data_IF_603812842746
#
_entry.id   IF_603812842746
#
_cell.length_a   1.000
_cell.length_b   1.000
_cell.length_c   1.000
_cell.angle_alpha   90.00
_cell.angle_beta   90.00
_cell.angle_gamma   90.00
#
_symmetry.space_group_name_H-M   'P 1'
#
loop_
_entity.id
_entity.type
_entity.pdbx_description
1 polymer ?
#
# COMPACT_ATOMS: atom_id res chain seq x y z
N UNK A 1 -14.87 -5.81 -15.96
CA UNK A 1 -14.18 -4.42 -16.49
C UNK A 1 -12.72 -4.70 -16.79
N UNK A 2 -12.30 -4.35 -18.01
CA UNK A 2 -10.90 -4.22 -18.17
C UNK A 2 -9.82 -2.99 -18.61
N UNK A 3 -11.31 -1.92 -18.56
CA UNK A 3 -10.06 -0.18 -18.52
C UNK A 3 -10.43 0.73 -17.21
N UNK A 4 -9.75 1.17 -16.99
CA UNK A 4 -9.96 1.83 -16.20
C UNK A 4 -9.55 3.58 -16.05
N UNK A 5 -10.03 4.27 -15.63
CA UNK A 5 -9.73 5.94 -15.97
C UNK A 5 -9.73 7.12 -14.45
N UNK A 6 -8.63 7.66 -14.40
CA UNK A 6 -8.49 7.99 -12.98
C UNK A 6 -8.28 9.48 -13.42
N UNK A 7 -9.09 10.08 -13.33
CA UNK A 7 -9.15 11.71 -13.79
C UNK A 7 -8.26 12.33 -12.57
N UNK A 8 -7.53 13.56 -13.44
CA UNK A 8 -7.17 14.55 -12.16
C UNK A 8 -8.68 15.53 -11.39
N UNK A 9 -8.08 15.58 -9.95
CA UNK A 9 -9.20 16.08 -9.34
C UNK A 9 -8.92 17.33 -8.39
N UNK A 10 -7.53 17.63 -8.89
CA UNK A 10 -7.12 18.74 -7.95
C UNK A 10 -6.77 18.73 -6.57
N UNK A 11 -7.02 17.48 -5.98
CA UNK A 11 -7.01 17.05 -4.79
C UNK A 11 -5.31 16.54 -4.94
N UNK A 12 -4.59 17.51 -4.26
CA UNK A 12 -3.21 17.13 -4.09
C UNK A 12 -2.84 15.48 -3.73
N UNK A 13 -2.91 14.61 -2.99
CA UNK A 13 -2.66 13.25 -2.15
C UNK A 13 -3.82 12.89 -3.87
N UNK A 14 -4.74 12.66 -4.33
CA UNK A 14 -4.96 11.98 -5.59
C UNK A 14 -3.99 12.42 -6.70
N UNK A 15 -4.22 13.57 -7.02
CA UNK A 15 -2.95 13.52 -8.47
C UNK A 15 -1.93 13.18 -8.22
N UNK A 16 -1.36 13.41 -6.90
CA UNK A 16 0.40 12.19 -6.58
C UNK A 16 -0.20 11.33 -6.80
N UNK A 17 -1.64 10.24 -6.01
CA UNK A 17 -1.44 9.20 -6.39
C UNK A 17 -1.56 8.38 -7.84
N UNK A 18 -2.11 9.88 -8.83
CA UNK A 18 -2.38 8.62 -10.20
C UNK A 18 -0.82 9.15 -10.65
N UNK A 19 0.03 9.79 -10.31
CA UNK A 19 1.44 10.10 -10.98
C UNK A 19 2.46 9.06 -10.47
N UNK A 20 2.33 8.27 -8.92
CA UNK A 20 2.45 7.13 -8.22
C UNK A 20 2.30 6.23 -9.30
N UNK A 21 1.07 5.85 -8.97
CA UNK A 21 0.91 4.70 -10.11
C UNK A 21 1.39 4.14 -11.36
N UNK A 22 1.22 5.74 -12.08
CA UNK A 22 2.09 5.91 -13.41
C UNK A 22 3.13 5.37 -13.51
N UNK A 23 3.93 5.91 -12.06
CA UNK A 23 5.52 5.43 -12.43
C UNK A 23 6.04 3.93 -12.36
N UNK A 24 4.98 3.56 -11.06
CA UNK A 24 4.52 1.66 -11.11
C UNK A 24 4.46 0.81 -12.07
N UNK A 25 3.36 1.78 -13.17
CA UNK A 25 3.76 0.82 -14.75
C UNK A 25 4.69 0.88 -15.32
N UNK A 26 5.47 2.51 -15.30
CA UNK A 26 6.65 2.22 -15.84
C UNK A 26 7.85 1.35 -15.69
N UNK A 27 7.58 1.28 -14.01
CA UNK A 27 8.29 0.12 -13.35
C UNK A 27 8.30 -1.26 -14.42
N UNK A 28 7.07 -1.21 -14.32
CA UNK A 28 6.53 -3.14 -14.56
C UNK A 28 7.13 -3.06 -16.48
N UNK A 29 6.74 -1.48 -17.22
CA UNK A 29 7.07 -1.69 -18.85
C UNK A 29 8.72 -2.37 -18.83
N UNK A 30 9.50 -1.61 -18.01
CA UNK A 30 10.70 -1.72 -18.09
C UNK A 30 11.58 -2.55 -16.97
N UNK A 31 10.24 -3.48 -16.34
CA UNK A 31 10.54 -5.35 -15.97
C UNK A 31 11.96 -4.91 -14.39
N UNK A 32 11.49 -3.33 -13.83
CA UNK A 32 12.16 -3.64 -12.58
C UNK A 32 11.27 -4.19 -11.65
N UNK A 33 10.89 -4.67 -11.66
CA UNK A 33 9.83 -5.43 -10.81
C UNK A 33 9.27 -6.80 -10.90
N UNK A 34 10.47 -7.61 -9.95
CA UNK A 34 10.27 -8.92 -10.66
C UNK A 34 8.80 -9.72 -10.31
N UNK A 35 8.16 -9.06 -9.37
CA UNK A 35 6.46 -9.71 -8.79
C UNK A 35 5.37 -9.66 -9.81
N UNK A 36 5.88 -8.60 -11.24
CA UNK A 36 5.03 -7.99 -12.08
C UNK A 36 5.29 -8.56 -13.14
N UNK A 37 6.27 -9.41 -13.21
CA UNK A 37 6.82 -9.68 -14.68
C UNK A 37 5.86 -10.30 -15.47
N UNK A 38 4.80 -10.93 -14.70
CA UNK A 38 3.80 -11.58 -14.90
C UNK A 38 2.66 -10.63 -16.10
N UNK A 39 2.78 -9.31 -16.01
CA UNK A 39 1.66 -8.60 -16.82
C UNK A 39 3.21 -7.64 -17.85
N UNK A 40 2.88 -8.08 -18.40
CA UNK A 40 3.23 -7.41 -19.75
C UNK A 40 2.73 -6.04 -20.65
N UNK A 41 3.26 -5.05 -20.14
CA UNK A 41 2.54 -3.55 -20.48
C UNK A 41 3.56 -2.66 -21.43
N UNK A 42 2.67 -1.96 -22.09
CA UNK A 42 3.36 -1.12 -22.96
C UNK A 42 2.52 0.09 -22.81
N UNK A 43 3.35 1.55 -22.95
CA UNK A 43 2.83 2.64 -22.70
C UNK A 43 2.26 2.90 -24.05
N UNK A 44 1.08 3.80 -23.90
CA UNK A 44 0.53 4.26 -24.99
C UNK A 44 -0.69 3.10 -25.90
N UNK A 45 -0.59 1.41 -25.15
CA UNK A 45 -1.08 0.62 -25.54
C UNK A 45 -2.19 0.35 -24.43
N UNK A 46 -1.28 -0.23 -23.32
CA UNK A 46 -2.11 -0.48 -21.71
C UNK A 46 -2.34 0.56 -20.77
N UNK A 47 -1.61 1.89 -21.25
CA UNK A 47 -1.58 2.73 -20.51
C UNK A 47 -1.24 3.82 -20.80
N UNK A 48 -1.35 5.20 -20.75
CA UNK A 48 -0.76 6.86 -21.16
C UNK A 48 -1.35 7.44 -19.74
N UNK A 49 -0.31 8.56 -19.40
CA UNK A 49 -0.80 9.43 -18.81
C UNK A 49 -1.01 10.73 -19.79
N UNK A 50 -2.32 11.33 -19.51
CA UNK A 50 -2.13 12.86 -20.34
C UNK A 50 -3.01 13.86 -19.31
N UNK A 51 -2.57 15.17 -19.61
CA UNK A 51 -2.59 16.35 -19.00
C UNK A 51 -4.06 15.89 -17.55
N UNK A 52 -5.14 15.71 -18.00
CA UNK A 52 -6.30 15.30 -17.45
C UNK A 52 -6.48 13.60 -16.32
N UNK A 53 -6.18 13.18 -17.32
CA UNK A 53 -6.11 11.11 -16.87
C UNK A 53 -4.91 10.67 -17.08
N UNK A 54 -4.98 9.61 -15.84
CA UNK A 54 -4.36 8.44 -16.59
C UNK A 54 -5.63 7.21 -16.55
N UNK A 55 -5.25 6.65 -17.98
CA UNK A 55 -6.07 5.42 -18.43
C UNK A 55 -4.68 4.23 -18.34
N UNK A 56 -5.58 2.96 -17.62
CA UNK A 56 -4.98 1.96 -17.70
C UNK A 56 -5.74 0.40 -18.44
N UNK A 57 -5.14 -0.34 -19.27
CA UNK A 57 -6.37 -1.13 -19.72
C UNK A 57 -5.28 -2.78 -19.70
N UNK A 58 -5.91 -3.46 -18.96
CA UNK A 58 -5.46 -5.03 -18.73
C UNK A 58 -7.02 -5.60 -19.26
N UNK A 59 -6.60 -6.97 -19.30
CA UNK A 59 -7.23 -8.39 -19.08
C UNK A 59 -7.91 -8.48 -17.84
N UNK A 60 -6.44 -8.60 -17.24
CA UNK A 60 -6.63 -8.59 -15.56
C UNK A 60 -6.49 -7.50 -15.20
N UNK A 61 -7.08 -6.69 -15.01
CA UNK A 61 -7.17 -5.09 -14.54
C UNK A 61 -6.88 -5.19 -13.08
N UNK A 62 -7.66 -5.44 -12.43
CA UNK A 62 -8.22 -5.97 -10.73
C UNK A 62 -6.45 -6.61 -9.81
N UNK A 63 -5.89 -7.66 -10.46
CA UNK A 63 -4.89 -8.55 -10.05
C UNK A 63 -3.75 -7.43 -10.57
N UNK A 64 -3.76 -6.36 -11.56
CA UNK A 64 -2.72 -5.68 -12.02
C UNK A 64 -2.41 -4.47 -10.63
N UNK A 65 -4.11 -3.91 -10.86
CA UNK A 65 -4.04 -3.00 -9.75
C UNK A 65 -3.77 -3.16 -8.43
N UNK A 66 -4.44 -4.23 -7.75
CA UNK A 66 -3.63 -4.87 -7.09
C UNK A 66 -2.18 -5.16 -6.29
N UNK A 67 -1.85 -5.62 -7.33
CA UNK A 67 -0.52 -6.68 -7.36
C UNK A 67 0.85 -4.98 -7.32
N UNK A 68 0.28 -3.83 -8.41
CA UNK A 68 0.79 -2.72 -7.91
C UNK A 68 0.84 -2.19 -6.76
N UNK A 69 -0.41 -2.05 -6.08
CA UNK A 69 -0.69 -1.48 -4.96
C UNK A 69 0.33 -2.14 -3.66
N UNK A 70 0.58 -3.60 -3.70
CA UNK A 70 1.41 -4.83 -2.85
C UNK A 70 2.81 -3.93 -2.81
N UNK A 71 3.13 -4.11 -4.23
CA UNK A 71 4.37 -3.78 -5.01
C UNK A 71 4.95 -2.53 -4.50
N UNK A 72 3.96 -1.62 -4.37
CA UNK A 72 4.35 -0.07 -4.07
C UNK A 72 4.62 -0.12 -2.51
N UNK A 73 3.74 -0.69 -1.73
CA UNK A 73 3.44 -0.79 -0.25
C UNK A 73 4.64 -1.45 0.21
N UNK A 74 5.22 -2.65 -0.66
CA UNK A 74 7.03 -3.12 -0.04
C UNK A 74 7.62 -2.10 -0.16
N UNK A 75 7.85 -1.08 -1.16
CA UNK A 75 9.04 -0.08 -1.50
C UNK A 75 8.76 0.90 -0.06
N UNK A 76 7.38 1.39 0.04
CA UNK A 76 7.07 2.62 0.87
C UNK A 76 6.50 2.64 2.54
N UNK A 77 5.56 1.29 2.36
CA UNK A 77 5.38 1.28 3.69
C UNK A 77 5.89 0.12 4.92
N UNK A 78 6.59 -1.10 3.80
CA UNK A 78 7.26 -2.20 4.76
C UNK A 78 8.85 -1.70 4.56
N UNK A 79 9.54 -0.48 5.35
CA UNK A 79 10.58 0.07 5.56
C UNK A 79 11.32 -0.88 6.76
N UNK A 80 12.61 -0.58 6.46
CA UNK A 80 13.02 -1.33 7.92
C UNK A 80 14.64 -0.87 7.83
N UNK A 81 15.83 -0.76 8.84
CA UNK A 81 16.96 0.18 9.03
C UNK A 81 17.84 -1.21 8.73
N UNK A 82 19.01 -1.24 8.13
CA UNK A 82 19.75 -2.11 8.09
C UNK A 82 20.37 -2.49 8.96
N UNK A 83 19.68 -2.60 10.80
CA UNK A 83 20.26 -2.91 11.91
C UNK A 83 19.06 -4.00 11.91
N UNK A 84 17.82 -3.06 11.70
CA UNK A 84 16.70 -4.35 11.70
C UNK A 84 16.36 -5.52 10.55
N UNK A 85 17.74 -5.26 9.38
CA UNK A 85 17.71 -6.44 8.43
C UNK A 85 18.62 -7.09 8.27
N UNK A 86 19.83 -7.14 9.56
CA UNK A 86 20.93 -7.72 10.79
C UNK A 86 20.33 -8.56 11.69
N UNK A 87 18.81 -7.98 12.01
CA UNK A 87 18.00 -8.45 13.15
C UNK A 87 17.63 -10.04 12.70
N UNK A 88 17.18 -10.99 13.76
CA UNK A 88 16.72 -12.36 13.63
C UNK A 88 15.12 -11.93 12.88
N UNK A 89 14.61 -10.69 13.22
CA UNK A 89 13.52 -10.54 12.29
C UNK A 89 12.05 -10.97 13.10
N UNK A 90 11.47 -11.43 12.42
CA UNK A 90 10.11 -12.47 12.64
C UNK A 90 10.23 -13.50 11.57
N UNK A 91 8.68 -14.31 11.53
CA UNK A 91 9.04 -15.85 10.28
C UNK A 91 7.97 -15.54 10.00
N UNK A 92 8.18 -16.11 8.63
CA UNK A 92 6.26 -16.77 7.85
C UNK A 92 6.95 -17.78 7.61
N UNK A 93 5.90 -18.47 7.30
CA UNK A 93 5.91 -20.16 7.07
C UNK A 93 5.28 -20.48 5.86
N UNK A 94 5.71 -21.29 4.80
CA UNK A 94 4.75 -22.27 3.86
C UNK A 94 4.87 -23.72 4.59
N UNK A 95 4.05 -24.33 4.12
CA UNK A 95 3.54 -25.96 4.67
C UNK A 95 3.42 -26.51 3.42
N UNK A 96 3.76 -27.63 2.97
CA UNK A 96 3.63 -28.37 2.02
C UNK A 96 2.34 -29.08 1.96
N UNK A 97 2.18 -29.69 0.98
CA UNK A 97 1.30 -30.64 0.66
C UNK A 97 1.23 -32.03 1.68
N UNK A 98 2.47 -32.47 1.85
CA UNK A 98 2.73 -33.69 2.98
C UNK A 98 3.13 -32.78 4.75
N UNK A 99 2.92 -31.49 4.47
CA UNK A 99 3.00 -31.44 6.36
C UNK A 99 4.58 -30.67 6.72
N UNK A 100 5.29 -30.23 5.50
CA UNK A 100 6.76 -30.00 5.82
C UNK A 100 6.18 -28.52 6.07
N UNK A 101 6.92 -28.22 7.02
CA UNK A 101 6.57 -26.42 7.57
C UNK A 101 8.44 -25.87 7.00
N UNK A 102 8.30 -24.84 6.37
CA UNK A 102 9.26 -24.12 6.07
C UNK A 102 9.71 -23.05 6.61
N UNK A 103 10.49 -22.43 7.20
CA UNK A 103 9.94 -20.86 8.25
C UNK A 103 10.86 -20.52 7.68
N UNK A 104 11.06 -18.88 7.00
CA UNK A 104 11.60 -18.13 6.51
C UNK A 104 11.40 -16.95 7.38
N UNK A 105 12.76 -16.34 7.72
CA UNK A 105 13.10 -14.87 8.23
C UNK A 105 13.12 -13.96 7.07
N UNK A 106 12.50 -12.63 8.13
CA UNK A 106 11.84 -11.25 7.29
C UNK A 106 12.13 -10.36 8.41
N UNK A 107 12.86 -9.07 8.32
CA UNK A 107 12.98 -7.48 9.24
C UNK A 107 11.90 -7.56 9.83
N UNK A 108 11.70 -6.75 10.66
CA UNK A 108 10.17 -6.33 11.60
C UNK A 108 10.60 -4.84 10.89
N UNK A 109 9.19 -4.66 10.31
CA UNK A 109 8.96 -3.26 8.92
C UNK A 109 8.60 -2.53 10.23
N UNK A 110 8.84 -1.44 9.92
CA UNK A 110 8.24 -0.07 10.57
C UNK A 110 7.19 0.75 9.54
N UNK A 111 7.20 1.47 9.80
CA UNK A 111 6.33 2.36 8.80
C UNK A 111 6.80 3.46 8.99
N UNK A 112 7.09 4.64 7.81
CA UNK A 112 7.78 6.33 7.73
C UNK A 112 7.53 7.55 7.14
N UNK A 113 7.08 8.55 7.82
CA UNK A 113 6.18 9.47 6.46
C UNK A 113 4.90 9.66 6.81
N UNK A 114 4.42 9.96 5.52
CA UNK A 114 2.68 9.48 5.17
C UNK A 114 2.30 8.31 5.32
N UNK A 115 3.52 7.25 5.46
CA UNK A 115 2.56 5.80 5.41
C UNK A 115 2.52 5.37 6.69
N UNK A 116 3.13 6.23 8.18
CA UNK A 116 2.32 6.22 9.30
C UNK A 116 1.21 7.00 9.75
N UNK A 117 0.83 8.05 8.66
CA UNK A 117 -0.09 8.57 8.93
C UNK A 117 -1.29 7.40 8.26
N UNK A 118 -1.07 7.26 7.13
CA UNK A 118 -2.12 6.09 6.22
C UNK A 118 -2.47 5.20 7.02
N UNK A 119 -1.43 4.30 8.41
CA UNK A 119 -1.75 3.37 8.79
C UNK A 119 -1.62 3.60 10.32
N UNK A 120 -1.42 4.19 10.91
CA UNK A 120 -1.80 4.55 11.93
C UNK A 120 -1.03 3.45 13.39
N UNK A 121 0.35 3.29 12.78
CA UNK A 121 0.56 1.87 12.91
C UNK A 121 -0.21 1.15 13.34
N UNK A 122 -0.88 0.45 12.15
CA UNK A 122 -1.72 -0.52 11.99
C UNK A 122 -0.79 -2.34 12.24
N UNK A 123 -1.12 -3.13 13.29
CA UNK A 123 -0.40 -3.94 13.25
C UNK A 123 -0.02 -4.75 12.04
N UNK A 124 1.32 -5.76 11.81
CA UNK A 124 0.98 -6.09 10.55
C UNK A 124 0.09 -7.23 10.36
N UNK A 125 -0.13 -7.20 8.86
CA UNK A 125 -1.12 -8.29 8.68
C UNK A 125 -0.72 -8.46 6.79
N UNK A 126 -1.37 -9.74 6.64
CA UNK A 126 -0.94 -10.75 5.23
C UNK A 126 -1.50 -9.68 4.70
N UNK A 127 -1.29 -10.21 2.73
CA UNK A 127 -2.00 -9.42 1.79
C UNK A 127 -3.50 -10.26 2.07
N UNK A 128 -3.60 -11.42 1.78
CA UNK A 128 -4.85 -12.38 2.13
C UNK A 128 -5.20 -11.90 3.63
N UNK A 129 -6.38 -12.56 3.96
CA UNK A 129 -6.41 -12.66 5.34
C UNK A 129 -6.04 -14.28 5.94
N UNK A 130 -6.60 -15.48 5.54
CA UNK A 130 -6.40 -16.60 5.58
C UNK A 130 -4.62 -17.13 6.19
N UNK A 131 -4.04 -16.11 5.39
CA UNK A 131 -2.25 -16.10 5.52
C UNK A 131 -1.81 -16.01 7.01
N UNK A 132 -2.73 -15.18 7.79
CA UNK A 132 -2.73 -15.33 9.22
C UNK A 132 -3.63 -15.39 10.44
N UNK A 133 -2.75 -16.52 10.88
CA UNK A 133 -3.65 -17.07 11.72
C UNK A 133 -3.04 -16.80 13.22
N UNK A 134 -4.15 -16.97 14.08
CA UNK A 134 -4.04 -16.78 15.62
C UNK A 134 -3.14 -17.95 16.25
N UNK A 135 -2.00 -18.31 16.65
CA UNK A 135 -1.33 -19.10 17.23
C UNK A 135 -1.98 -19.88 17.88
N UNK A 136 -3.57 -19.66 19.17
CA UNK A 136 -4.13 -20.27 20.09
C UNK A 136 -5.35 -20.93 19.10
N UNK A 137 -5.28 -20.52 18.17
CA UNK A 137 -6.17 -21.13 17.04
C UNK A 137 -5.72 -22.43 16.43
N UNK A 138 -4.35 -22.20 15.72
CA UNK A 138 -3.53 -23.14 15.81
C UNK A 138 -3.17 -24.62 16.60
N UNK A 139 -2.97 -24.09 17.74
CA UNK A 139 -2.93 -25.19 18.74
C UNK A 139 -4.43 -25.87 19.31
N UNK A 140 -5.62 -25.57 18.66
CA UNK A 140 -6.67 -26.00 18.95
C UNK A 140 -7.20 -27.14 17.40
N UNK A 141 -6.80 -26.51 16.49
CA UNK A 141 -7.32 -26.93 14.67
C UNK A 141 -5.86 -27.83 14.41
N UNK A 142 -4.23 -27.88 14.84
CA UNK A 142 -3.48 -28.73 14.28
C UNK A 142 -2.41 -28.42 15.38
N UNK A 143 -2.27 -29.33 16.48
CA UNK A 143 -1.65 -29.20 17.80
C UNK A 143 0.08 -29.45 17.05
N UNK A 144 -0.02 -30.34 16.31
CA UNK A 144 1.44 -30.64 15.63
C UNK A 144 1.85 -29.72 15.40
N UNK A 145 1.37 -29.04 14.24
CA UNK A 145 2.38 -27.58 13.56
C UNK A 145 2.34 -26.64 14.66
N UNK A 146 1.30 -26.47 15.58
CA UNK A 146 1.73 -25.36 16.79
C UNK A 146 2.62 -25.31 17.48
N UNK A 147 3.07 -26.95 17.73
CA UNK A 147 4.55 -27.31 18.39
C UNK A 147 5.61 -27.13 17.25
N UNK A 148 5.55 -27.22 16.04
CA UNK A 148 6.65 -27.14 15.13
C UNK A 148 6.76 -25.57 14.96
N UNK A 149 6.05 -24.70 14.88
CA UNK A 149 6.09 -23.04 14.44
C UNK A 149 7.05 -22.52 16.23
N UNK A 150 5.79 -23.36 17.43
CA UNK A 150 6.78 -22.85 18.61
C UNK A 150 8.41 -23.36 18.82
N UNK A 151 8.35 -24.49 18.25
CA UNK A 151 10.16 -24.94 18.33
C UNK A 151 11.14 -24.36 17.50
N UNK A 152 10.66 -23.52 15.92
CA UNK A 152 10.93 -22.47 15.28
C UNK A 152 11.54 -21.10 15.86
N UNK A 153 10.50 -20.83 16.25
CA UNK A 153 10.59 -19.83 17.35
C UNK A 153 11.28 -19.82 18.99
N UNK A 154 11.71 -20.79 19.38
CA UNK A 154 12.82 -21.09 20.18
C UNK A 154 13.64 -21.80 19.57
N UNK A 155 14.42 -22.22 18.46
CA UNK A 155 15.43 -22.72 17.83
C UNK A 155 16.44 -21.04 17.43
N UNK A 156 15.83 -20.38 17.51
CA UNK A 156 16.29 -19.27 16.81
C UNK A 156 15.57 -17.65 17.66
N UNK A 157 15.86 -18.27 18.94
CA UNK A 157 15.79 -17.18 20.13
C UNK A 157 14.29 -15.99 20.11
N UNK A 158 13.37 -16.33 19.15
CA UNK A 158 12.41 -15.72 18.60
C UNK A 158 11.30 -15.13 19.59
N UNK A 159 10.74 -14.25 20.20
CA UNK A 159 9.79 -13.67 20.67
C UNK A 159 8.39 -14.23 19.93
N UNK A 160 7.80 -15.64 19.75
CA UNK A 160 6.14 -15.84 19.46
C UNK A 160 5.10 -15.26 19.72
N UNK A 161 4.48 -14.12 19.15
CA UNK A 161 3.35 -13.44 19.25
C UNK A 161 2.26 -14.34 18.74
N UNK A 162 0.64 -13.50 19.24
CA UNK A 162 -0.34 -14.01 18.82
C UNK A 162 -0.33 -14.79 17.69
N UNK A 163 -0.15 -13.87 16.27
CA UNK A 163 -0.44 -13.59 15.04
C UNK A 163 1.25 -14.83 14.16
N UNK A 164 0.30 -15.26 13.46
CA UNK A 164 1.49 -16.15 12.70
C UNK A 164 1.24 -16.11 11.27
N UNK A 165 2.07 -15.89 10.42
CA UNK A 165 2.24 -15.43 9.16
C UNK A 165 2.43 -16.74 7.87
N UNK A 166 1.44 -16.90 6.79
CA UNK A 166 1.85 -18.10 6.02
C UNK A 166 1.92 -17.42 4.42
N UNK A 167 2.99 -17.92 3.70
CA UNK A 167 2.57 -17.84 2.60
C UNK A 167 3.54 -16.45 1.99
N UNK A 168 4.09 -15.84 3.00
CA UNK A 168 4.41 -14.63 3.24
C UNK A 168 4.87 -13.75 4.51
N UNK A 169 5.62 -13.03 4.23
CA UNK A 169 5.73 -11.82 5.45
C UNK A 169 4.79 -10.72 5.64
N UNK A 170 4.48 -10.20 6.66
CA UNK A 170 3.42 -9.34 6.90
C UNK A 170 3.82 -7.70 5.78
N UNK A 171 2.76 -7.26 6.15
CA UNK A 171 2.85 -5.69 5.59
C UNK A 171 2.15 -4.85 6.31
N UNK A 172 2.50 -3.36 6.29
CA UNK A 172 2.21 -2.64 7.05
C UNK A 172 0.75 -1.85 6.43
N UNK A 173 0.80 -2.38 4.74
CA UNK A 173 -0.03 -2.05 4.02
C UNK A 173 -1.69 -2.36 4.57
N UNK A 174 -3.12 -1.94 4.75
CA UNK A 174 -4.21 -2.14 4.56
C UNK A 174 -4.85 -2.86 3.73
N UNK A 175 -5.32 -4.00 3.99
CA UNK A 175 -6.06 -4.62 2.94
C UNK A 175 -6.75 -3.50 1.93
N UNK A 176 -6.95 -3.79 0.53
CA UNK A 176 -7.81 -3.62 0.00
C UNK A 176 -9.30 -3.96 -0.20
N UNK A 177 -10.18 -3.67 -0.48
CA UNK A 177 -11.27 -4.07 -0.68
C UNK A 177 -11.32 -4.56 -2.13
N UNK A 178 -11.94 -6.22 -2.09
CA UNK A 178 -11.85 -6.31 -3.50
C UNK A 178 -13.33 -5.25 -4.51
N UNK A 179 -12.70 -5.21 -5.57
CA UNK A 179 -13.55 -4.36 -6.89
C UNK A 179 -14.43 -4.90 -6.81
N UNK A 180 -15.61 -4.67 -7.01
CA UNK A 180 -16.94 -4.79 -7.38
C UNK A 180 -17.34 -3.87 -8.59
N UNK A 181 -18.06 -4.73 -9.36
CA UNK A 181 -18.91 -3.05 -10.44
C UNK A 181 -19.62 -2.21 -9.78
N UNK A 182 -19.92 -2.29 -8.52
CA UNK A 182 -20.67 -1.11 -8.24
C UNK A 182 -19.81 -0.23 -7.77
N UNK A 183 -18.54 -0.33 -7.24
CA UNK A 183 -17.63 0.54 -7.12
C UNK A 183 -17.54 1.42 -8.32
N UNK A 184 -17.79 1.00 -9.70
CA UNK A 184 -17.19 2.03 -10.89
C UNK A 184 -18.42 2.26 -11.96
N UNK A 185 -19.71 1.56 -11.60
CA UNK A 185 -21.41 1.98 -12.16
C UNK A 185 -21.02 3.34 -11.83
N UNK A 186 -21.98 4.38 -12.88
CA UNK A 186 -22.52 5.67 -11.96
C UNK A 186 -23.46 5.32 -11.46
N UNK A 187 -23.80 6.50 -10.33
CA UNK A 187 -25.10 5.56 -9.06
C UNK A 187 -25.17 7.52 -8.15
N UNK A 188 -26.30 6.66 -7.38
CA UNK A 188 -26.60 8.43 -6.89
C UNK A 188 -25.70 8.94 -5.24
N UNK A 189 -23.90 7.84 -5.33
CA UNK A 189 -23.26 8.00 -3.89
C UNK A 189 -22.33 8.92 -4.94
N UNK A 190 -22.32 10.23 -4.35
CA UNK A 190 -21.35 11.21 -4.67
C UNK A 190 -20.10 10.91 -3.94
N UNK A 191 -19.22 10.72 -4.49
CA UNK A 191 -17.57 10.99 -3.72
C UNK A 191 -17.11 12.67 -4.13
N UNK A 192 -17.11 13.01 -2.92
CA UNK A 192 -16.55 14.86 -3.10
C UNK A 192 -15.25 14.69 -3.43
N UNK A 193 -14.39 13.61 -3.36
CA UNK A 193 -12.88 13.76 -3.59
C UNK A 193 -12.48 13.60 -4.71
N UNK A 194 -13.60 12.89 -5.78
CA UNK A 194 -13.07 12.48 -7.40
C UNK A 194 -14.44 13.26 -8.19
N UNK A 195 -15.64 13.66 -7.40
CA UNK A 195 -16.33 14.18 -8.35
C UNK A 195 -17.61 13.43 -9.05
N UNK A 196 -17.03 12.27 -9.09
CA UNK A 196 -17.88 11.56 -9.56
C UNK A 196 -19.26 10.63 -8.57
N UNK A 197 -20.36 10.56 -8.81
CA UNK A 197 -20.88 9.57 -8.28
C UNK A 197 -21.34 7.70 -8.74
N UNK A 198 -21.14 7.12 -7.62
CA UNK A 198 -21.03 5.86 -8.26
C UNK A 198 -22.12 4.69 -7.61
N UNK A 199 -22.46 3.57 -7.61
CA UNK A 199 -23.58 2.74 -7.19
C UNK A 199 -23.43 2.27 -5.41
N UNK A 200 -21.65 1.91 -5.70
CA UNK A 200 -21.33 1.61 -4.02
C UNK A 200 -20.01 2.43 -3.69
N UNK A 201 -19.93 2.70 -2.67
CA UNK A 201 -19.05 3.74 -1.46
C UNK A 201 -18.34 2.84 -0.92
N UNK A 202 -17.01 2.66 -0.35
CA UNK A 202 -16.32 2.24 0.63
C UNK A 202 -16.19 3.01 2.01
N UNK A 203 -16.09 1.99 2.95
CA UNK A 203 -15.56 2.63 4.27
C UNK A 203 -14.19 3.44 3.98
N UNK A 204 -13.76 4.74 4.28
CA UNK A 204 -12.47 4.98 4.86
C UNK A 204 -12.52 4.85 5.85
N UNK A 205 -12.13 3.62 6.61
CA UNK A 205 -11.85 3.08 7.70
C UNK A 205 -10.16 4.11 7.87
N UNK A 206 -10.73 4.31 9.75
CA UNK A 206 -9.50 4.74 10.07
C UNK A 206 -8.16 4.13 10.16
N UNK A 207 -7.39 4.42 9.27
CA UNK A 207 -6.25 3.93 9.48
C UNK A 207 -5.16 5.82 8.36
N UNK A 208 -5.85 6.35 8.14
CA UNK A 208 -5.13 7.93 7.26
C UNK A 208 -5.66 9.18 8.09
N UNK A 209 -5.02 9.97 8.33
CA UNK A 209 -5.48 11.89 9.37
C UNK A 209 -5.94 12.45 8.23
N UNK A 210 -6.34 11.78 6.91
CA UNK A 210 -6.91 12.21 5.62
C UNK A 210 -8.19 11.96 5.95
N UNK A 211 -9.23 11.49 7.09
CA UNK A 211 -10.24 10.89 7.40
C UNK A 211 -10.61 10.88 8.84
N UNK A 212 -9.37 10.43 9.45
CA UNK A 212 -9.36 10.61 11.08
C UNK A 212 -8.67 12.06 11.67
N UNK A 213 -9.65 12.68 12.08
CA UNK A 213 -8.87 14.08 12.80
C UNK A 213 -8.49 15.03 11.98
N UNK A 214 -8.24 15.73 10.81
CA UNK A 214 -7.85 16.85 9.92
C UNK A 214 -9.30 16.91 9.65
N UNK A 215 -9.69 18.22 9.98
CA UNK A 215 -11.44 18.66 9.72
C UNK A 215 -11.47 18.96 8.54
N UNK A 216 -10.02 19.65 7.71
CA UNK A 216 -10.06 19.87 6.72
C UNK A 216 -10.96 19.10 4.76
N UNK A 217 -10.61 17.74 5.35
CA UNK A 217 -11.21 16.89 4.05
C UNK A 217 -12.76 16.12 4.46
N UNK A 218 -13.38 16.54 5.54
CA UNK A 218 -14.33 15.87 5.72
C UNK A 218 -15.17 16.63 5.02
N UNK A 219 -16.09 15.79 4.43
CA UNK A 219 -17.23 16.61 3.31
C UNK A 219 -18.24 17.59 4.16
N UNK A 220 -18.04 18.47 4.12
CA UNK A 220 -19.06 19.52 4.83
C UNK A 220 -20.15 19.40 4.78
N UNK A 221 -20.67 18.27 5.30
CA UNK A 221 -22.15 17.86 4.90
C UNK A 221 -22.18 16.99 6.65
N UNK A 222 -21.23 16.12 6.69
CA UNK A 222 -21.55 14.80 7.95
C UNK A 222 -20.25 14.70 8.55
N UNK A 223 -19.74 14.55 9.70
CA UNK A 223 -18.45 14.14 10.58
C UNK A 223 -18.56 12.35 10.99
N UNK A 224 -19.47 11.90 10.70
CA UNK A 224 -19.53 10.49 10.88
C UNK A 224 -19.72 9.46 9.61
N UNK A 225 -19.11 9.53 8.60
CA UNK A 225 -19.71 8.82 7.78
C UNK A 225 -18.48 9.55 6.44
N UNK A 226 -17.47 9.08 6.25
CA UNK A 226 -16.25 9.35 5.64
C UNK A 226 -15.89 7.68 4.45
N UNK A 227 -17.57 7.55 3.70
CA UNK A 227 -17.33 7.10 2.41
C UNK A 227 -16.59 7.56 1.34
N UNK A 228 -15.77 7.08 0.44
CA UNK A 228 -15.43 7.23 -0.73
C UNK A 228 -15.79 6.11 -1.82
N UNK A 229 -15.24 6.67 -3.06
CA UNK A 229 -15.10 6.30 -4.36
C UNK A 229 -14.06 4.97 -4.04
N UNK A 230 -13.78 3.96 -4.49
CA UNK A 230 -12.71 2.82 -4.31
C UNK A 230 -11.54 3.31 -5.23
N UNK A 231 -11.55 3.76 -5.79
CA UNK A 231 -11.08 5.04 -6.55
C UNK A 231 -9.83 5.83 -5.80
N UNK A 232 -10.89 6.55 -5.22
CA UNK A 232 -9.84 7.93 -4.01
C UNK A 232 -9.38 6.96 -2.80
N UNK A 233 -9.65 5.77 -2.62
CA UNK A 233 -9.21 5.32 -1.68
C UNK A 233 -7.95 4.54 -1.79
N UNK A 234 -7.93 4.30 -3.14
CA UNK A 234 -6.88 2.95 -3.79
C UNK A 234 -5.57 4.01 -4.15
N UNK A 235 -6.13 5.55 -4.80
CA UNK A 235 -4.94 6.94 -5.55
C UNK A 235 -4.65 7.51 -3.45
N UNK A 236 -5.42 7.57 -2.95
CA UNK A 236 -4.74 8.40 -1.73
C UNK A 236 -3.62 7.31 -0.80
N UNK A 237 -3.95 5.91 -0.88
CA UNK A 237 -2.81 5.28 -0.46
C UNK A 237 -1.48 5.07 -1.03
N UNK A 238 -1.91 5.76 -2.48
CA UNK A 238 -0.65 5.69 -3.86
C UNK A 238 0.20 6.73 -3.39
N UNK A 239 -0.53 7.64 -2.87
CA UNK A 239 0.12 9.38 -2.83
C UNK A 239 1.55 8.85 -1.95
N UNK A 240 1.61 8.03 -1.12
CA UNK A 240 3.39 7.95 -0.44
C UNK A 240 4.20 7.93 -1.41
N UNK A 241 3.94 7.04 -2.80
CA UNK A 241 5.04 6.64 -3.76
C UNK A 241 5.34 8.18 -4.18
N UNK A 242 4.59 9.54 -3.75
CA UNK A 242 5.31 10.34 -4.96
C UNK A 242 5.60 11.55 -3.49
N UNK A 243 5.73 11.45 -2.27
CA UNK A 243 5.51 12.30 -0.99
C UNK A 243 6.98 12.30 -0.75
N UNK A 244 7.41 13.38 -0.06
CA UNK A 244 8.44 14.15 1.16
C UNK A 244 8.20 13.98 2.09
N UNK A 245 9.15 13.81 3.05
CA UNK A 245 8.74 13.62 4.14
C UNK A 245 10.15 14.31 4.89
N UNK A 246 10.18 14.73 6.35
CA UNK A 246 11.23 14.73 7.52
C UNK A 246 10.52 15.11 9.00
N UNK A 247 11.16 14.57 9.11
CA UNK A 247 11.58 14.04 11.24
C UNK A 247 12.36 15.52 11.55
N UNK A 248 12.08 16.59 11.73
CA UNK A 248 12.44 17.49 12.01
C UNK A 248 13.54 17.69 13.63
N UNK A 249 13.44 16.53 14.37
CA UNK A 249 14.00 16.18 15.25
C UNK A 249 13.99 14.32 15.43
N UNK A 250 15.19 13.84 16.34
CA UNK A 250 16.03 12.82 16.56
C UNK A 250 14.86 11.72 17.17
N UNK A 251 13.67 12.36 17.80
CA UNK A 251 13.13 11.87 18.84
C UNK A 251 11.67 11.49 17.96
N UNK A 252 11.57 12.12 16.74
CA UNK A 252 10.09 11.90 15.45
C UNK A 252 8.69 12.36 16.43
N UNK A 253 8.78 13.47 17.11
CA UNK A 253 8.11 13.54 17.79
C UNK A 253 7.08 15.18 17.17
N UNK A 254 7.32 15.55 15.78
CA UNK A 254 6.98 15.72 14.54
C UNK A 254 7.06 15.22 13.08
N UNK A 255 6.41 15.61 12.09
CA UNK A 255 6.13 14.75 11.21
C UNK A 255 6.00 15.93 9.76
N UNK A 256 6.70 16.45 9.26
CA UNK A 256 6.60 17.25 7.97
C UNK A 256 6.60 16.45 6.70
N UNK A 257 5.81 16.50 5.94
CA UNK A 257 5.10 15.96 4.71
C UNK A 257 4.78 16.79 3.53
N UNK A 258 5.36 16.67 2.93
CA UNK A 258 5.22 18.04 1.43
C UNK A 258 4.66 16.56 0.56
N UNK A 259 4.33 17.27 -0.32
CA UNK A 259 3.45 17.06 -1.74
C UNK A 259 3.11 17.96 -2.74
N UNK A 260 3.50 17.75 -3.44
CA UNK A 260 3.68 18.91 -4.88
C UNK A 260 2.29 18.73 -5.64
N UNK A 261 1.82 20.12 -5.89
CA UNK A 261 0.49 20.24 -7.15
C UNK A 261 1.14 20.87 -8.02
N UNK A 262 0.55 20.70 -8.97
CA UNK A 262 0.74 21.24 -10.75
C UNK A 262 -0.68 21.90 -11.27
N UNK A 263 -0.95 22.33 -12.24
CA UNK A 263 -2.16 22.28 -12.81
C UNK A 263 -2.29 21.06 -13.53
N UNK A 264 -1.58 20.45 -14.23
CA UNK A 264 -1.58 19.01 -14.96
C UNK A 264 -1.24 17.93 -14.44
N UNK A 265 -1.86 16.80 -14.56
CA UNK A 265 -0.77 15.50 -13.97
C UNK A 265 0.46 15.21 -15.02
N UNK A 266 1.22 15.37 -16.38
CA UNK A 266 2.13 15.70 -17.15
C UNK A 266 3.03 16.41 -16.62
N UNK A 267 2.89 17.73 -16.30
CA UNK A 267 3.45 18.74 -15.60
C UNK A 267 4.13 17.93 -14.06
N UNK A 268 2.88 17.63 -13.16
CA UNK A 268 3.06 16.90 -12.27
C UNK A 268 3.84 15.87 -11.90
N UNK A 269 3.95 14.98 -12.66
CA UNK A 269 5.15 13.83 -12.96
C UNK A 269 6.52 14.57 -13.70
N UNK A 270 6.43 15.52 -14.26
CA UNK A 270 7.84 16.21 -14.85
C UNK A 270 8.52 16.98 -13.75
N UNK A 271 7.84 17.55 -12.72
CA UNK A 271 8.12 18.36 -11.49
C UNK A 271 9.22 17.20 -10.87
N UNK A 272 8.12 16.09 -10.52
CA UNK A 272 8.56 15.48 -9.54
C UNK A 272 9.39 14.06 -10.05
N UNK A 273 9.75 14.22 -11.17
CA UNK A 273 10.95 13.55 -11.81
C UNK A 273 12.43 13.98 -11.86
N UNK A 274 12.02 15.46 -12.31
CA UNK A 274 13.60 16.25 -12.52
C UNK A 274 13.75 16.86 -11.63
N UNK A 275 12.79 17.53 -10.59
CA UNK A 275 13.22 17.99 -9.44
C UNK A 275 13.61 17.64 -7.90
N UNK A 276 12.18 16.90 -8.20
CA UNK A 276 12.16 15.75 -6.76
C UNK A 276 13.13 14.23 -6.91
N UNK A 277 12.77 13.98 -7.80
CA UNK A 277 13.50 12.65 -8.23
C UNK A 277 15.04 11.89 -7.87
N UNK A 278 15.55 13.32 -7.48
CA UNK A 278 17.22 13.09 -7.39
C UNK A 278 17.19 13.41 -5.70
N UNK A 279 16.26 13.73 -5.06
CA UNK A 279 16.38 14.17 -3.44
C UNK A 279 15.44 13.01 -3.02
N UNK A 280 14.91 11.99 -3.55
CA UNK A 280 14.41 10.81 -3.04
C UNK A 280 14.68 9.61 -3.47
N UNK A 281 15.70 9.27 -2.49
CA UNK A 281 15.88 7.80 -2.15
C UNK A 281 15.79 7.68 -0.57
N UNK A 282 14.85 7.27 -0.48
CA UNK A 282 14.36 7.24 0.79
C UNK A 282 15.23 6.00 1.37
N UNK A 283 15.24 4.96 0.47
CA UNK A 283 15.92 3.42 0.77
C UNK A 283 17.61 4.17 1.43
N UNK A 284 17.71 4.74 0.44
CA UNK A 284 19.53 5.18 1.41
C UNK A 284 19.99 5.89 2.17
N UNK A 285 18.74 6.67 2.45
CA UNK A 285 18.37 7.85 3.59
C UNK A 285 17.93 7.20 5.23
N UNK A 286 17.09 6.11 5.00
CA UNK A 286 16.33 5.74 5.79
C UNK A 286 17.22 4.20 6.66
N UNK A 287 18.10 3.39 5.52
CA UNK A 287 18.85 2.57 5.90
C UNK A 287 20.31 2.84 6.54
N UNK A 288 20.56 3.99 6.37
CA UNK A 288 21.92 4.65 7.26
C UNK A 288 21.34 4.63 8.72
N UNK A 289 19.95 5.16 9.25
CA UNK A 289 19.46 5.06 10.85
C UNK A 289 19.38 3.75 11.89
#
# INVERSE_FOLDING_TARGET
MQKITFTQTHNVFLDNGIVAVYRYLQKVERKELARLESFSLTKGINYALEPDKLWIYHHDLFGLLEALYYVMGREVYDTFTDKQENEPGNLFFEVDPTGNLKATPFPKMNTYGLTELLTNNAQGTTPKEEDTIKIDTIRKQNPVLATQIEAEFGRRNLKLLSKVYFNGPYTKLTRLETPQNAHFEPGSNPCYLTGESVKRLVDAQNISPFFSGIGAFRSHRSGNDTKVSWKALYLSRFSAGTCFYQYPNKLRDALNVYLVYSDNLTNLHDILRTKFGPLTRPADVLRQQ
#
